data_IF_765206694624
#
_entry.id   IF_765206694624
#
_cell.length_a   1.000
_cell.length_b   1.000
_cell.length_c   1.000
_cell.angle_alpha   90.00
_cell.angle_beta   90.00
_cell.angle_gamma   90.00
#
_symmetry.space_group_name_H-M   'P 1'
#
loop_
_entity.id
_entity.type
_entity.pdbx_description
1 polymer ?
#
# COMPACT_ATOMS: atom_id res chain seq x y z
N UNK A 1 -13.26 6.53 -32.27
CA UNK A 1 -14.30 7.14 -30.70
C UNK A 1 -13.80 5.26 -30.17
N UNK A 2 -12.59 4.78 -29.92
CA UNK A 2 -12.29 2.87 -29.50
C UNK A 2 -12.35 2.69 -28.49
N UNK A 3 -12.97 3.79 -27.00
CA UNK A 3 -12.39 3.52 -25.91
C UNK A 3 -13.66 2.49 -25.14
N UNK A 4 -14.78 2.86 -25.44
CA UNK A 4 -16.20 2.04 -24.84
C UNK A 4 -15.99 0.77 -25.27
N UNK A 5 -15.29 -0.17 -26.18
CA UNK A 5 -15.60 -1.63 -26.67
C UNK A 5 -14.29 -2.10 -25.51
N UNK A 6 -13.28 -1.10 -25.30
CA UNK A 6 -12.19 -1.98 -24.28
C UNK A 6 -13.09 -1.88 -22.76
N UNK A 7 -13.60 -0.71 -22.52
CA UNK A 7 -13.91 -0.71 -21.16
C UNK A 7 -15.39 -1.87 -21.09
N UNK A 8 -15.81 -2.24 -21.91
CA UNK A 8 -16.82 -3.30 -22.23
C UNK A 8 -16.31 -4.79 -22.02
N UNK A 9 -15.35 -4.87 -22.55
CA UNK A 9 -14.65 -5.75 -22.71
C UNK A 9 -13.78 -6.05 -21.27
N UNK A 10 -13.16 -5.66 -21.03
CA UNK A 10 -12.84 -5.54 -19.20
C UNK A 10 -14.05 -5.39 -18.00
N UNK A 11 -14.71 -5.45 -18.56
CA UNK A 11 -16.17 -5.04 -17.37
C UNK A 11 -16.42 -6.73 -17.76
N UNK A 12 -16.79 -7.05 -19.15
CA UNK A 12 -17.33 -8.41 -19.04
C UNK A 12 -16.68 -9.63 -18.54
N UNK A 13 -15.43 -9.58 -18.87
CA UNK A 13 -14.09 -10.17 -18.06
C UNK A 13 -14.04 -10.12 -16.65
N UNK A 14 -14.05 -9.09 -16.35
CA UNK A 14 -14.31 -8.77 -14.64
C UNK A 14 -16.11 -9.49 -14.27
N UNK A 15 -16.89 -9.22 -14.84
CA UNK A 15 -18.00 -9.90 -14.67
C UNK A 15 -18.30 -11.55 -14.70
N UNK A 16 -17.53 -11.97 -15.18
CA UNK A 16 -17.41 -13.33 -15.30
C UNK A 16 -16.88 -14.17 -14.03
N UNK A 17 -15.86 -13.82 -13.76
CA UNK A 17 -14.94 -13.82 -12.44
C UNK A 17 -16.08 -14.12 -11.28
N UNK A 18 -16.21 -15.25 -11.09
CA UNK A 18 -17.22 -15.72 -9.76
C UNK A 18 -16.19 -15.09 -8.55
N UNK A 19 -15.13 -14.86 -8.46
CA UNK A 19 -14.87 -13.90 -7.43
C UNK A 19 -14.82 -12.49 -7.29
N UNK A 20 -15.74 -11.76 -7.87
CA UNK A 20 -16.07 -10.47 -7.94
C UNK A 20 -17.15 -10.22 -6.38
N UNK A 21 -17.46 -11.94 -5.47
CA UNK A 21 -18.26 -11.62 -4.84
C UNK A 21 -17.22 -11.62 -2.94
N UNK A 22 -16.26 -12.34 -3.12
CA UNK A 22 -15.31 -12.28 -2.19
C UNK A 22 -14.78 -10.83 -1.57
N UNK A 23 -14.29 -10.32 -2.14
CA UNK A 23 -13.80 -8.71 -2.09
C UNK A 23 -14.47 -8.49 -1.32
N UNK A 24 -16.07 -8.04 -1.72
CA UNK A 24 -17.02 -7.49 -1.16
C UNK A 24 -17.66 -7.81 0.14
N UNK A 25 -17.36 -8.77 0.60
CA UNK A 25 -17.69 -9.68 2.09
C UNK A 25 -16.64 -8.66 3.02
N UNK A 26 -15.29 -8.68 2.44
CA UNK A 26 -13.88 -8.76 3.03
C UNK A 26 -14.13 -7.18 3.16
N UNK A 27 -14.39 -6.32 2.35
CA UNK A 27 -14.52 -4.88 2.35
C UNK A 27 -15.50 -4.37 3.09
N UNK A 28 -16.77 -5.11 3.29
CA UNK A 28 -17.82 -4.80 4.53
C UNK A 28 -17.22 -5.09 5.64
N UNK A 29 -16.43 -6.40 5.86
CA UNK A 29 -16.07 -6.93 6.91
C UNK A 29 -15.44 -6.32 7.52
N UNK A 30 -13.87 -5.31 7.07
CA UNK A 30 -13.49 -4.73 7.25
C UNK A 30 -13.51 -3.38 7.77
N UNK A 31 -14.71 -3.07 7.30
CA UNK A 31 -15.42 -1.87 7.27
C UNK A 31 -16.07 -1.47 8.33
N UNK A 32 -16.85 -2.85 9.17
CA UNK A 32 -17.38 -3.30 10.12
C UNK A 32 -16.45 -3.33 11.34
N UNK A 33 -15.51 -3.84 11.24
CA UNK A 33 -14.39 -3.56 12.35
C UNK A 33 -13.63 -2.35 12.07
N UNK A 34 -13.40 -1.76 11.29
CA UNK A 34 -12.90 -0.28 11.31
C UNK A 34 -14.21 0.90 12.02
N UNK A 35 -15.33 0.82 11.85
CA UNK A 35 -16.58 0.90 12.98
C UNK A 35 -16.44 0.59 14.17
N UNK A 36 -16.53 -0.26 14.27
CA UNK A 36 -16.17 -0.99 15.75
C UNK A 36 -15.28 -0.65 16.61
N UNK A 37 -13.87 -0.67 15.90
CA UNK A 37 -13.14 -0.14 16.32
C UNK A 37 -12.94 1.37 16.68
N UNK A 38 -13.13 2.33 16.15
CA UNK A 38 -13.47 3.67 16.17
C UNK A 38 -14.46 4.55 16.76
N UNK A 39 -15.66 3.46 17.11
CA UNK A 39 -16.50 4.28 18.07
C UNK A 39 -16.59 3.34 19.70
N UNK A 40 -16.85 2.40 19.34
CA UNK A 40 -16.66 1.79 20.77
C UNK A 40 -15.59 2.07 21.53
N UNK A 41 -14.22 0.93 20.96
CA UNK A 41 -13.34 1.25 21.84
C UNK A 41 -12.42 1.83 22.49
N UNK A 42 -12.91 3.45 22.22
CA UNK A 42 -12.15 4.67 22.83
C UNK A 42 -13.52 4.78 24.03
N UNK A 43 -14.90 4.46 23.87
CA UNK A 43 -15.44 4.54 24.65
C UNK A 43 -15.66 3.76 26.33
N UNK A 44 -15.06 2.37 25.36
CA UNK A 44 -14.58 1.18 26.82
C UNK A 44 -13.37 1.58 27.41
N UNK A 45 -12.64 2.53 27.16
CA UNK A 45 -11.81 2.83 27.81
C UNK A 45 -11.70 4.38 28.59
N UNK A 46 -12.73 4.76 28.31
CA UNK A 46 -12.65 6.50 28.99
C UNK A 46 -11.90 7.57 28.41
N UNK A 47 -12.23 7.31 26.95
CA UNK A 47 -11.57 8.53 26.21
C UNK A 47 -12.52 8.41 25.05
N UNK A 48 -13.69 8.98 25.52
CA UNK A 48 -14.54 9.68 24.60
C UNK A 48 -14.02 11.09 23.46
N UNK A 49 -13.99 10.53 22.25
CA UNK A 49 -13.56 11.24 20.87
C UNK A 49 -14.96 11.85 20.98
N UNK A 50 -14.54 13.20 20.32
CA UNK A 50 -16.15 13.51 20.27
C UNK A 50 -16.53 13.24 18.53
N UNK A 51 -17.81 13.20 18.13
CA UNK A 51 -18.43 11.97 17.27
C UNK A 51 -17.74 12.77 16.08
N UNK A 52 -17.54 14.05 15.67
CA UNK A 52 -16.90 14.59 14.55
C UNK A 52 -15.85 13.82 14.21
N UNK A 53 -14.64 13.36 14.99
CA UNK A 53 -13.39 13.21 14.76
C UNK A 53 -13.42 11.66 14.62
N UNK A 54 -14.70 11.46 15.39
CA UNK A 54 -14.89 9.52 14.94
C UNK A 54 -15.38 9.64 13.60
N UNK A 55 -16.11 10.06 13.18
CA UNK A 55 -16.69 10.23 11.48
C UNK A 55 -15.40 10.55 10.56
N UNK A 56 -14.83 11.42 11.12
CA UNK A 56 -13.58 12.15 10.34
C UNK A 56 -12.26 10.64 10.28
N UNK A 57 -11.91 10.18 11.49
CA UNK A 57 -10.97 9.12 11.52
C UNK A 57 -11.83 7.48 10.90
N UNK A 58 -12.58 7.42 11.00
CA UNK A 58 -13.61 6.52 10.20
C UNK A 58 -13.31 6.78 8.44
N UNK A 59 -13.70 7.55 8.38
CA UNK A 59 -13.86 7.97 7.03
C UNK A 59 -11.93 7.72 6.32
N UNK A 60 -11.22 8.39 6.95
CA UNK A 60 -9.89 8.50 6.68
C UNK A 60 -9.12 7.21 6.56
N UNK A 61 -9.60 5.88 7.59
CA UNK A 61 -9.36 4.91 7.36
C UNK A 61 -10.11 3.71 6.66
N UNK A 62 -11.12 3.98 6.16
CA UNK A 62 -11.65 3.68 4.97
C UNK A 62 -10.95 4.32 3.66
N UNK A 63 -11.08 5.60 3.86
CA UNK A 63 -10.15 6.18 2.86
C UNK A 63 -8.55 5.52 2.02
N UNK A 64 -8.28 4.59 3.32
CA UNK A 64 -7.15 4.38 2.91
C UNK A 64 -7.09 2.68 2.86
N UNK A 65 -8.20 1.86 3.00
CA UNK A 65 -8.77 0.81 2.01
C UNK A 65 -8.71 0.58 0.98
N UNK A 66 -9.72 2.01 0.94
CA UNK A 66 -9.51 2.38 -1.08
C UNK A 66 -8.38 2.74 -2.07
N UNK A 67 -7.71 3.71 -1.21
CA UNK A 67 -6.40 3.42 -1.47
C UNK A 67 -5.42 2.48 -2.36
N UNK A 68 -5.39 1.56 -1.01
CA UNK A 68 -5.08 0.27 -1.21
C UNK A 68 -5.39 -0.81 -1.91
N UNK A 69 -6.60 -0.53 -1.97
CA UNK A 69 -7.43 -0.94 -3.25
C UNK A 69 -7.13 -0.85 -4.40
N UNK A 70 -7.40 0.59 -5.33
CA UNK A 70 -7.22 0.81 -6.22
C UNK A 70 -5.91 0.67 -6.60
N UNK A 71 -5.10 1.67 -5.67
CA UNK A 71 -2.98 0.82 -6.06
C UNK A 71 -3.10 -1.03 -6.64
N UNK A 72 -3.62 -1.92 -5.34
CA UNK A 72 -3.76 -3.24 -6.08
C UNK A 72 -4.13 -3.46 -7.33
N UNK A 73 -5.66 -2.86 -7.62
CA UNK A 73 -6.24 -3.83 -8.52
C UNK A 73 -5.68 -3.16 -10.31
N UNK A 74 -5.34 -1.79 -9.93
CA UNK A 74 -4.33 -1.50 -11.77
C UNK A 74 -2.57 -1.46 -11.74
N UNK A 75 -2.33 -1.88 -10.29
CA UNK A 75 -0.73 -2.27 -10.30
C UNK A 75 -0.15 -3.12 -11.24
N UNK A 76 -0.80 -4.74 -11.51
CA UNK A 76 -0.63 -5.22 -12.49
C UNK A 76 -1.03 -5.03 -13.74
N UNK A 77 -2.25 -4.97 -14.19
CA UNK A 77 -3.15 -4.28 -14.93
C UNK A 77 -2.28 -4.39 -16.40
N UNK A 78 -1.44 -3.70 -16.66
CA UNK A 78 -0.52 -3.75 -17.54
C UNK A 78 0.67 -4.45 -17.99
N UNK A 79 1.61 -4.09 -16.26
CA UNK A 79 2.38 -5.38 -16.46
C UNK A 79 1.78 -6.90 -16.82
N UNK A 80 0.83 -7.46 -16.51
CA UNK A 80 0.20 -8.77 -16.07
C UNK A 80 -0.05 -8.73 -18.55
N UNK A 81 -0.42 -7.97 -19.15
CA UNK A 81 -0.64 -7.93 -20.48
C UNK A 81 0.75 -8.42 -20.94
N UNK A 82 1.77 -6.84 -20.52
CA UNK A 82 3.15 -7.25 -20.93
C UNK A 82 3.74 -8.84 -20.67
N UNK A 83 3.55 -8.96 -19.35
CA UNK A 83 3.73 -10.46 -19.47
C UNK A 83 3.82 -11.77 -20.28
N UNK A 84 2.01 -11.67 -20.47
CA UNK A 84 1.35 -12.08 -21.54
C UNK A 84 1.70 -12.00 -22.86
N UNK A 85 2.60 -11.31 -23.21
CA UNK A 85 2.90 -11.04 -24.64
C UNK A 85 1.65 -10.27 -25.62
N UNK A 86 0.56 -10.00 -24.73
CA UNK A 86 -0.90 -9.07 -25.61
C UNK A 86 -0.64 -7.89 -25.67
N UNK A 87 0.21 -7.19 -25.23
CA UNK A 87 0.08 -5.45 -25.18
C UNK A 87 0.59 -5.17 -26.61
N UNK A 88 1.13 -5.94 -27.12
CA UNK A 88 1.72 -5.98 -28.79
C UNK A 88 0.54 -5.98 -29.50
N UNK A 89 -0.22 -6.89 -29.68
CA UNK A 89 -1.28 -7.54 -30.27
C UNK A 89 -2.05 -6.45 -29.73
N UNK A 90 -2.39 -5.59 -28.84
CA UNK A 90 -3.26 -4.73 -28.74
C UNK A 90 -3.08 -3.11 -29.29
N UNK A 91 -1.81 -2.85 -29.26
CA UNK A 91 -1.62 -1.58 -29.70
C UNK A 91 -1.76 -1.88 -31.54
N UNK A 92 -1.47 -3.03 -32.20
CA UNK A 92 -1.55 -3.26 -33.65
C UNK A 92 -3.33 -2.98 -34.17
N UNK A 93 -4.19 -2.83 -33.29
CA UNK A 93 -5.21 -2.83 -33.31
C UNK A 93 -5.48 -1.22 -33.50
N UNK A 94 -4.94 -0.47 -34.31
CA UNK A 94 -4.50 1.14 -34.04
C UNK A 94 -5.17 1.52 -32.52
N UNK A 95 -4.94 1.36 -31.51
CA UNK A 95 -5.04 1.85 -30.05
C UNK A 95 -4.09 2.97 -29.78
N UNK A 96 -4.13 3.72 -29.13
CA UNK A 96 -3.61 5.15 -28.51
C UNK A 96 -2.99 4.47 -27.37
N UNK A 97 -1.77 4.39 -26.85
CA UNK A 97 -1.48 3.99 -25.51
C UNK A 97 -2.29 4.71 -24.08
N UNK A 98 -2.58 6.09 -24.46
CA UNK A 98 -3.35 6.75 -23.49
C UNK A 98 -5.28 5.88 -23.29
N UNK A 99 -5.36 5.45 -24.95
CA UNK A 99 -6.52 4.63 -25.02
C UNK A 99 -7.01 3.71 -23.76
N UNK A 100 -5.83 2.75 -24.39
CA UNK A 100 -6.10 1.48 -23.27
C UNK A 100 -5.59 2.15 -21.84
N UNK A 101 -4.88 2.98 -20.92
CA UNK A 101 -4.84 3.16 -20.06
C UNK A 101 -6.22 4.04 -19.84
N UNK A 102 -6.59 5.00 -20.32
CA UNK A 102 -8.06 5.21 -19.65
C UNK A 102 -9.26 4.31 -19.70
N UNK A 103 -8.98 3.01 -20.39
CA UNK A 103 -9.96 1.98 -20.61
C UNK A 103 -9.65 1.22 -19.26
N UNK A 104 -8.42 0.74 -18.83
CA UNK A 104 -8.16 0.34 -17.80
C UNK A 104 -8.41 0.99 -16.34
N UNK A 105 -7.55 1.89 -16.59
CA UNK A 105 -8.34 2.95 -15.39
C UNK A 105 -10.05 2.58 -15.10
N UNK A 106 -11.13 3.41 -15.69
CA UNK A 106 -12.38 3.34 -15.43
C UNK A 106 -12.76 1.68 -15.53
N UNK A 107 -12.19 0.90 -16.32
CA UNK A 107 -12.83 -0.77 -15.81
C UNK A 107 -12.07 -1.00 -14.31
N UNK A 108 -11.53 -0.60 -13.62
CA UNK A 108 -10.83 -0.67 -12.28
C UNK A 108 -11.19 0.03 -11.10
N UNK A 109 -11.54 1.18 -11.82
CA UNK A 109 -12.55 2.19 -10.51
C UNK A 109 -13.53 1.81 -10.71
N UNK A 110 -14.32 1.72 -11.69
CA UNK A 110 -15.68 0.82 -11.14
C UNK A 110 -15.88 -0.10 -10.77
N UNK A 111 -15.08 -1.16 -10.72
CA UNK A 111 -14.91 -2.64 -9.93
C UNK A 111 -14.62 -2.17 -8.33
N UNK A 112 -13.76 -1.55 -8.04
CA UNK A 112 -13.10 -0.47 -7.05
C UNK A 112 -14.35 -0.03 -6.30
N UNK A 113 -15.16 1.16 -7.51
CA UNK A 113 -16.31 1.46 -6.54
C UNK A 113 -17.20 0.62 -6.20
N UNK A 114 -17.91 -0.40 -7.31
CA UNK A 114 -18.96 -1.45 -6.74
C UNK A 114 -18.62 -2.12 -5.21
N UNK A 115 -17.06 -2.32 -5.07
CA UNK A 115 -16.78 -2.94 -3.57
C UNK A 115 -16.74 -1.93 -2.52
N UNK A 116 -16.47 -0.55 -2.56
CA UNK A 116 -16.63 0.61 -1.47
C UNK A 116 -17.82 0.86 -1.52
N UNK A 117 -18.88 0.41 -2.76
CA UNK A 117 -20.94 0.67 -1.82
C UNK A 117 -21.38 -0.25 -0.80
N UNK A 118 -20.27 -1.47 -0.62
CA UNK A 118 -20.37 -2.25 0.89
C UNK A 118 -20.37 -1.54 1.25
N UNK A 119 -19.44 -0.21 1.63
CA UNK A 119 -19.32 0.58 3.14
C UNK A 119 -20.43 1.26 3.33
N UNK A 120 -20.79 1.49 2.62
CA UNK A 120 -22.21 2.38 2.65
C UNK A 120 -23.17 2.36 3.73
N UNK A 121 -23.75 1.32 3.47
CA UNK A 121 -24.35 0.55 5.15
C UNK A 121 -23.40 0.99 6.54
N UNK A 122 -22.27 0.16 6.22
CA UNK A 122 -21.70 0.46 7.60
C UNK A 122 -21.37 1.94 7.78
N UNK A 123 -21.27 2.79 7.13
CA UNK A 123 -20.85 4.44 7.26
C UNK A 123 -21.97 4.78 7.90
N UNK A 124 -23.42 4.49 8.02
CA UNK A 124 -24.50 4.98 8.42
C UNK A 124 -24.39 4.92 10.10
N UNK A 125 -23.84 3.99 10.33
CA UNK A 125 -23.55 3.83 11.70
C UNK A 125 -22.90 4.62 12.54
N UNK A 126 -21.64 5.39 12.61
CA UNK A 126 -21.03 6.29 12.81
C UNK A 126 -21.72 7.68 12.42
N UNK A 127 -22.73 7.84 11.51
CA UNK A 127 -23.52 8.79 11.31
C UNK A 127 -24.67 9.10 12.50
N UNK A 128 -25.33 7.95 12.44
CA UNK A 128 -26.45 7.92 13.73
C UNK A 128 -26.04 8.56 14.92
N UNK A 129 -24.43 8.47 15.31
CA UNK A 129 -24.04 8.94 16.31
C UNK A 129 -23.94 10.43 16.66
N UNK A 130 -24.55 11.34 15.63
CA UNK A 130 -24.36 12.72 15.25
C UNK A 130 -23.11 13.04 14.85
N UNK A 131 -23.04 14.33 14.43
CA UNK A 131 -21.63 15.08 14.33
C UNK A 131 -21.38 15.22 12.75
N UNK A 132 -22.34 14.79 12.05
CA UNK A 132 -22.21 15.14 10.56
C UNK A 132 -23.02 15.23 9.41
N UNK A 133 -23.40 16.59 9.39
CA UNK A 133 -24.00 17.24 8.29
C UNK A 133 -24.13 16.60 7.02
N UNK A 134 -25.12 16.14 6.54
CA UNK A 134 -24.96 15.74 5.24
C UNK A 134 -24.41 16.15 4.12
N UNK A 135 -24.47 17.70 3.74
CA UNK A 135 -23.30 18.04 2.90
C UNK A 135 -21.89 17.09 3.40
N UNK A 136 -21.69 17.48 4.59
CA UNK A 136 -20.47 16.68 4.98
C UNK A 136 -20.14 15.54 4.48
N UNK A 137 -21.29 14.75 4.60
CA UNK A 137 -21.01 12.90 4.01
C UNK A 137 -20.91 12.87 2.62
N UNK A 138 -21.66 13.56 1.69
CA UNK A 138 -21.44 14.02 0.47
C UNK A 138 -19.74 14.61 0.25
N UNK A 139 -19.18 15.31 0.77
CA UNK A 139 -17.65 16.07 0.34
C UNK A 139 -16.95 14.70 0.57
N UNK A 140 -16.83 13.77 2.08
CA UNK A 140 -16.10 12.96 2.54
C UNK A 140 -16.09 11.72 1.42
N UNK A 141 -17.39 11.26 0.39
CA UNK A 141 -17.67 10.26 0.04
C UNK A 141 -16.80 11.04 -1.47
N UNK A 142 -17.10 12.10 -1.97
CA UNK A 142 -15.97 12.07 -2.60
C UNK A 142 -14.73 12.32 -2.67
N UNK A 143 -14.13 12.83 -1.71
CA UNK A 143 -12.63 12.69 -1.17
C UNK A 143 -12.19 10.70 -1.20
N UNK A 144 -13.16 9.93 -0.72
CA UNK A 144 -13.10 8.94 -0.99
C UNK A 144 -12.90 8.06 -2.60
N UNK A 145 -13.74 8.62 -3.25
CA UNK A 145 -13.80 8.52 -4.58
C UNK A 145 -12.72 9.27 -5.51
N UNK A 146 -12.01 10.40 -5.08
CA UNK A 146 -10.92 10.77 -6.04
C UNK A 146 -9.83 10.68 -5.50
N UNK A 147 -9.52 9.87 -4.49
CA UNK A 147 -8.47 9.27 -3.45
C UNK A 147 -8.24 7.70 -4.09
N UNK A 148 -9.64 7.30 -4.61
CA UNK A 148 -9.35 5.83 -5.36
C UNK A 148 -9.18 6.22 -7.07
N UNK A 149 -9.50 7.04 -7.30
CA UNK A 149 -8.89 7.64 -9.10
C UNK A 149 -7.25 7.75 -8.66
N UNK A 150 -7.35 8.41 -8.06
CA UNK A 150 -5.78 8.97 -7.67
C UNK A 150 -4.86 7.33 -7.43
N UNK A 151 -5.33 6.73 -6.49
CA UNK A 151 -3.80 5.47 -6.15
C UNK A 151 -4.55 4.43 -7.25
N UNK A 152 -5.60 4.26 -8.16
CA UNK A 152 -5.64 4.07 -9.62
C UNK A 152 -4.60 4.46 -10.32
N UNK A 153 -4.64 5.68 -10.44
CA UNK A 153 -3.65 6.50 -11.82
C UNK A 153 -1.94 6.20 -11.40
N UNK A 154 -1.98 5.82 -10.09
CA UNK A 154 -0.85 5.83 -9.55
C UNK A 154 -0.18 4.52 -9.55
N UNK A 155 -0.94 3.28 -9.31
CA UNK A 155 -0.86 1.94 -9.94
C UNK A 155 -0.40 2.20 -10.92
N UNK A 156 -1.24 2.45 -12.22
CA UNK A 156 -1.34 2.58 -13.69
C UNK A 156 0.19 3.20 -14.17
N UNK A 157 0.46 4.50 -13.57
CA UNK A 157 1.76 4.33 -13.59
C UNK A 157 3.11 3.90 -13.50
N UNK A 158 2.83 3.48 -12.49
CA UNK A 158 4.28 1.97 -12.56
C UNK A 158 4.00 0.61 -13.11
N UNK A 159 2.44 0.59 -13.41
CA UNK A 159 2.36 -0.94 -14.14
C UNK A 159 3.06 -0.81 -15.94
N UNK A 160 2.93 0.69 -15.66
CA UNK A 160 3.43 1.00 -17.39
C UNK A 160 4.90 0.95 -17.45
N UNK A 161 5.42 1.49 -16.67
CA UNK A 161 7.11 1.54 -16.64
C UNK A 161 8.03 0.30 -15.69
N UNK A 162 6.93 -1.13 -15.06
CA UNK A 162 7.78 -2.23 -14.51
C UNK A 162 7.51 -3.32 -15.02
N UNK A 163 8.07 -4.12 -15.67
CA UNK A 163 8.02 -5.16 -16.05
C UNK A 163 7.53 -6.43 -14.95
N UNK A 164 7.66 -6.05 -14.35
CA UNK A 164 7.60 -7.10 -12.54
C UNK A 164 6.23 -6.42 -12.13
N UNK A 165 4.89 -6.94 -11.87
CA UNK A 165 3.84 -6.46 -11.38
C UNK A 165 3.89 -6.40 -9.85
N UNK A 166 4.61 -7.21 -8.96
CA UNK A 166 5.00 -6.94 -7.45
C UNK A 166 5.99 -5.66 -7.54
N UNK A 167 7.44 -5.52 -8.22
CA UNK A 167 7.52 -4.05 -8.14
C UNK A 167 6.78 -2.68 -8.40
N UNK A 168 6.15 -2.82 -8.99
CA UNK A 168 5.11 -1.88 -9.73
C UNK A 168 3.69 -2.12 -7.92
N UNK A 169 3.95 -2.99 -8.01
CA UNK A 169 2.37 -2.60 -6.56
C UNK A 169 2.94 -2.36 -5.09
N UNK A 170 4.77 -2.75 -5.37
CA UNK A 170 5.26 -2.19 -3.74
C UNK A 170 5.64 -0.43 -4.06
N UNK A 171 5.80 -0.46 -5.04
CA UNK A 171 5.96 1.61 -5.75
C UNK A 171 4.76 1.97 -5.40
N UNK A 172 4.05 1.41 -5.78
CA UNK A 172 2.54 2.31 -5.58
C UNK A 172 1.83 2.40 -4.28
N UNK A 173 2.23 1.62 -3.63
CA UNK A 173 1.51 1.24 -2.17
C UNK A 173 2.40 2.44 -1.22
N UNK A 174 4.29 2.84 -1.67
CA UNK A 174 4.99 3.14 -1.29
C UNK A 174 4.41 5.18 -1.41
N UNK A 175 4.49 5.07 -2.93
CA UNK A 175 3.86 6.50 -3.65
C UNK A 175 2.51 6.83 -2.40
N UNK A 176 1.51 6.08 -2.04
CA UNK A 176 0.42 6.46 -1.90
C UNK A 176 0.45 6.46 -0.34
N UNK A 177 1.04 5.21 0.49
CA UNK A 177 1.35 5.69 1.41
C UNK A 177 2.42 6.99 2.07
N UNK A 178 3.41 7.09 1.02
CA UNK A 178 4.08 8.62 1.69
C UNK A 178 3.10 9.85 1.36
N UNK A 179 1.92 9.89 0.00
CA UNK A 179 0.96 10.90 0.53
C UNK A 179 -0.03 10.82 1.32
N UNK A 180 -0.56 9.61 2.12
CA UNK A 180 -1.28 10.15 2.97
C UNK A 180 -1.11 9.78 4.10
N UNK A 181 0.51 9.72 4.66
CA UNK A 181 0.83 9.75 6.19
C UNK A 181 1.82 10.59 6.10
N UNK A 182 2.77 10.59 5.54
CA UNK A 182 4.22 11.45 5.60
C UNK A 182 3.88 12.99 4.81
N UNK A 183 2.81 13.26 4.04
CA UNK A 183 2.90 14.01 3.56
C UNK A 183 2.09 15.10 4.29
N UNK A 184 0.96 14.41 4.95
CA UNK A 184 -0.17 15.51 5.87
C UNK A 184 0.65 15.52 7.11
N UNK A 185 1.54 14.60 7.91
CA UNK A 185 2.33 15.29 8.76
C UNK A 185 4.01 16.31 8.56
N UNK A 186 4.43 16.00 7.44
CA UNK A 186 4.90 17.19 7.01
C UNK A 186 4.15 18.30 7.06
N UNK A 187 2.90 18.65 6.61
CA UNK A 187 2.15 19.50 6.34
C UNK A 187 1.86 20.15 7.74
N UNK A 188 1.19 19.20 8.68
CA UNK A 188 0.98 19.76 10.05
C UNK A 188 1.76 20.36 10.40
N UNK A 189 3.11 20.21 10.41
CA UNK A 189 4.06 20.70 11.30
C UNK A 189 4.73 21.91 10.33
N UNK A 190 4.52 22.27 9.27
CA UNK A 190 4.71 23.95 8.54
C UNK A 190 3.62 24.36 8.85
N UNK A 191 2.53 23.95 9.49
CA UNK A 191 1.24 25.15 9.88
C UNK A 191 1.24 25.44 11.15
N UNK A 192 2.29 24.53 12.30
CA UNK A 192 2.51 25.43 13.47
C UNK A 192 3.16 26.39 13.57
N UNK A 193 4.47 26.60 12.73
CA UNK A 193 5.36 27.34 12.67
C UNK A 193 4.90 29.04 12.25
N UNK A 194 3.68 29.16 11.96
CA UNK A 194 3.10 30.19 11.63
C UNK A 194 3.42 30.75 10.01
N UNK A 195 3.21 32.02 9.84
CA UNK A 195 3.13 32.57 8.70
C UNK A 195 4.22 32.70 7.79
N UNK A 196 5.33 33.09 8.72
CA UNK A 196 6.59 33.74 8.22
C UNK A 196 7.82 32.59 8.19
N UNK A 197 7.62 31.55 7.92
CA UNK A 197 8.17 30.51 7.61
C UNK A 197 8.88 30.02 5.93
N UNK A 198 10.12 29.86 6.09
CA UNK A 198 10.19 29.43 4.31
C UNK A 198 9.90 28.51 3.78
N UNK A 199 9.03 27.74 4.64
CA UNK A 199 8.85 26.58 4.39
C UNK A 199 7.28 26.56 3.39
N UNK A 200 6.58 28.10 2.92
CA UNK A 200 5.27 27.73 2.59
C UNK A 200 5.14 27.26 1.43
N UNK A 201 6.10 26.73 0.83
CA UNK A 201 6.25 26.02 -0.46
C UNK A 201 5.91 24.84 -0.44
N UNK A 202 5.98 24.13 1.01
CA UNK A 202 5.65 22.73 1.45
C UNK A 202 4.07 22.70 2.06
N UNK A 203 2.89 24.13 2.07
CA UNK A 203 1.97 24.77 2.21
C UNK A 203 1.33 24.11 1.00
N UNK A 204 1.94 24.60 -0.53
CA UNK A 204 1.57 23.73 -1.63
C UNK A 204 1.57 22.05 -1.84
N UNK A 205 2.38 21.27 -0.99
CA UNK A 205 2.14 20.16 -1.07
C UNK A 205 0.83 19.78 -0.40
N UNK A 206 0.55 20.53 0.86
CA UNK A 206 -0.37 20.35 1.13
C UNK A 206 -2.08 19.24 0.01
N UNK A 207 -1.72 20.25 -1.06
CA UNK A 207 -2.77 20.10 -2.21
C UNK A 207 -3.02 18.28 -2.85
N UNK A 208 -1.59 18.09 -2.31
CA UNK A 208 -0.98 16.68 -2.68
C UNK A 208 -1.57 15.67 -1.87
N UNK A 209 -2.22 15.95 -0.85
CA UNK A 209 -2.58 14.99 0.84
C UNK A 209 -4.03 14.49 0.41
N UNK A 210 -4.26 13.57 0.22
CA UNK A 210 -5.67 12.43 -0.04
C UNK A 210 -6.72 12.63 0.97
N UNK A 211 -6.01 13.10 2.45
CA UNK A 211 -6.38 12.59 3.59
C UNK A 211 -6.82 14.05 4.68
N UNK A 212 -5.92 14.98 4.34
CA UNK A 212 -5.98 16.45 4.72
C UNK A 212 -7.99 17.08 4.35
N UNK A 213 -8.35 16.73 3.26
CA UNK A 213 -10.03 17.00 3.16
C UNK A 213 -10.63 16.56 3.87
N UNK A 214 -10.10 15.33 4.31
CA UNK A 214 -11.50 14.42 5.49
C UNK A 214 -11.48 15.36 6.69
N UNK A 215 -10.24 15.96 7.52
CA UNK A 215 -10.42 16.69 8.32
C UNK A 215 -10.68 18.11 8.52
N UNK A 216 -10.47 18.81 7.31
CA UNK A 216 -10.69 20.08 6.40
C UNK A 216 -12.31 20.26 6.72
N UNK A 217 -13.19 19.17 6.38
CA UNK A 217 -14.51 19.43 6.44
C UNK A 217 -15.25 18.95 7.69
N UNK A 218 -14.32 18.98 8.71
CA UNK A 218 -15.25 19.26 9.67
C UNK A 218 -14.22 20.26 10.93
N UNK A 219 -13.79 20.89 10.06
CA UNK A 219 -13.35 21.98 10.96
C UNK A 219 -11.73 21.46 12.07
N UNK A 220 -11.83 20.10 12.37
CA UNK A 220 -11.29 19.47 13.09
C UNK A 220 -9.70 19.17 13.04
N UNK A 221 -8.68 19.96 13.97
CA UNK A 221 -7.79 20.25 13.13
C UNK A 221 -6.81 21.12 12.68
N UNK A 222 -6.16 21.13 11.60
CA UNK A 222 -5.34 22.05 10.62
C UNK A 222 -6.24 22.99 10.20
N UNK A 223 -7.13 23.93 10.73
CA UNK A 223 -8.48 24.88 10.07
C UNK A 223 -7.42 26.16 8.82
N UNK A 224 -6.20 26.22 9.67
CA UNK A 224 -5.05 27.53 8.71
C UNK A 224 -5.24 26.80 7.80
N UNK A 225 -4.57 25.46 7.23
CA UNK A 225 -3.93 25.25 5.78
C UNK A 225 -5.47 25.20 4.66
N UNK A 226 -6.79 25.02 5.01
CA UNK A 226 -7.65 24.93 4.28
C UNK A 226 -8.18 26.66 3.71
N UNK A 227 -7.76 27.99 4.55
CA UNK A 227 -8.06 28.80 4.03
C UNK A 227 -7.51 29.02 3.01
N UNK A 228 -6.36 28.51 2.25
CA UNK A 228 -5.74 29.11 1.57
C UNK A 228 -6.10 28.60 0.11
N UNK A 229 -7.34 27.43 0.20
CA UNK A 229 -7.87 26.90 -1.23
C UNK A 229 -9.02 26.41 -1.13
N UNK A 230 -9.57 25.86 0.17
CA UNK A 230 -11.04 25.09 0.22
C UNK A 230 -11.15 24.23 -0.64
N UNK A 231 -12.04 23.70 -0.19
CA UNK A 231 -12.60 21.85 -0.50
C UNK A 231 -12.78 21.72 -1.87
N UNK A 232 -12.64 22.28 -2.73
CA UNK A 232 -12.72 21.58 -4.17
C UNK A 232 -11.43 22.13 -4.76
N UNK A 233 -10.21 23.09 -4.09
CA UNK A 233 -8.74 23.18 -4.84
C UNK A 233 -8.20 21.85 -4.78
N UNK A 234 -8.13 21.02 -3.44
CA UNK A 234 -7.89 20.01 -3.08
C UNK A 234 -8.15 18.74 -4.17
N UNK A 235 -9.12 18.75 -4.48
CA UNK A 235 -10.25 17.76 -5.31
C UNK A 235 -9.69 17.92 -6.62
N UNK A 236 -9.36 19.54 -7.19
CA UNK A 236 -9.03 19.68 -8.22
C UNK A 236 -7.63 19.38 -8.81
N UNK A 237 -6.83 19.89 -7.65
CA UNK A 237 -5.37 19.20 -7.86
C UNK A 237 -5.07 17.75 -7.74
N UNK A 238 -5.85 17.09 -7.06
CA UNK A 238 -5.05 15.78 -6.83
C UNK A 238 -5.89 14.91 -8.34
N UNK A 239 -7.00 15.56 -8.80
CA UNK A 239 -7.85 14.89 -9.92
C UNK A 239 -7.01 15.64 -11.26
N UNK A 240 -6.18 16.67 -11.27
CA UNK A 240 -5.12 17.24 -12.40
C UNK A 240 -3.99 15.86 -12.38
N UNK A 241 -3.54 15.83 -11.04
CA UNK A 241 -2.12 14.97 -10.65
C UNK A 241 -2.65 13.61 -11.21
N UNK A 242 -4.03 13.19 -10.94
CA UNK A 242 -4.46 11.58 -11.46
C UNK A 242 -4.38 11.68 -13.31
N UNK A 243 -5.11 12.63 -14.00
CA UNK A 243 -5.04 12.54 -15.27
C UNK A 243 -3.22 12.68 -15.58
N UNK A 244 -2.82 13.51 -15.26
CA UNK A 244 -1.34 13.72 -15.53
C UNK A 244 -0.58 12.32 -15.51
N UNK A 245 -0.71 11.75 -14.73
CA UNK A 245 0.44 10.24 -13.98
C UNK A 245 -0.84 9.36 -15.18
N UNK A 246 -2.04 9.56 -15.36
CA UNK A 246 -2.69 8.68 -16.62
C UNK A 246 -2.10 8.78 -17.95
N UNK A 247 -1.52 9.97 -18.15
CA UNK A 247 -1.26 10.46 -19.44
C UNK A 247 0.13 9.81 -19.70
N UNK A 248 0.88 10.27 -18.81
CA UNK A 248 2.46 9.36 -18.29
C UNK A 248 2.40 8.38 -18.76
N UNK A 249 1.45 7.08 -18.28
CA UNK A 249 0.67 5.70 -17.80
C UNK A 249 1.04 5.73 -19.51
N UNK A 250 0.49 6.05 -20.45
CA UNK A 250 -0.02 5.95 -21.80
C UNK A 250 1.09 6.35 -22.82
N UNK A 251 1.96 7.44 -22.37
CA UNK A 251 3.21 7.77 -22.75
C UNK A 251 4.00 6.71 -22.80
N UNK A 252 4.18 5.72 -21.50
CA UNK A 252 5.27 4.69 -21.34
C UNK A 252 4.59 3.78 -21.41
N UNK A 253 3.17 3.12 -22.01
CA UNK A 253 2.73 1.82 -23.03
C UNK A 253 3.03 2.25 -24.27
N UNK A 254 3.34 3.59 -24.90
CA UNK A 254 3.58 3.04 -26.15
C UNK A 254 4.89 3.33 -26.29
N UNK A 255 5.79 4.02 -25.60
CA UNK A 255 7.14 3.80 -25.45
C UNK A 255 8.01 2.35 -25.46
N UNK A 256 7.05 1.82 -24.58
CA UNK A 256 7.35 0.13 -23.90
C UNK A 256 6.97 -0.78 -25.20
N UNK A 257 5.98 -0.61 -26.03
CA UNK A 257 5.80 -1.56 -26.92
C UNK A 257 6.96 -1.47 -28.35
N UNK A 258 7.58 -0.28 -28.39
CA UNK A 258 8.45 0.03 -29.60
C UNK A 258 9.36 -0.85 -28.67
N UNK A 259 10.19 -1.55 -29.46
CA UNK A 259 11.41 -2.29 -28.64
C UNK A 259 12.73 -1.82 -29.26
N UNK A 260 13.20 -0.65 -28.70
CA UNK A 260 13.98 0.20 -29.24
C UNK A 260 15.19 -0.22 -28.57
N UNK A 261 16.10 -0.72 -29.02
CA UNK A 261 17.54 -0.89 -28.76
C UNK A 261 18.35 -0.39 -28.10
N UNK A 262 18.71 -1.01 -26.73
CA UNK A 262 19.02 -0.57 -25.56
C UNK A 262 20.53 0.47 -26.11
N UNK A 263 20.39 1.50 -26.39
CA UNK A 263 21.97 2.72 -25.99
C UNK A 263 22.45 2.61 -25.47
N UNK A 264 23.90 2.22 -25.67
CA UNK A 264 25.06 1.92 -24.51
C UNK A 264 25.08 3.05 -23.25
N UNK A 265 24.19 3.95 -23.33
CA UNK A 265 24.49 4.50 -21.75
C UNK A 265 23.63 3.55 -20.90
N UNK A 266 22.53 3.41 -21.67
CA UNK A 266 21.64 2.51 -20.49
C UNK A 266 22.02 0.84 -20.38
N UNK A 267 23.18 0.17 -21.29
CA UNK A 267 23.60 -0.88 -21.26
C UNK A 267 24.72 -1.08 -20.16
N UNK A 268 25.62 0.48 -19.99
CA UNK A 268 26.29 0.36 -18.87
C UNK A 268 25.62 0.64 -17.21
N UNK A 269 24.15 1.57 -17.36
CA UNK A 269 23.54 1.31 -16.21
C UNK A 269 22.49 0.14 -15.92
N UNK A 270 22.11 -0.55 -17.22
CA UNK A 270 21.86 -2.14 -16.46
C UNK A 270 23.01 -2.67 -16.02
N UNK A 271 24.43 -2.62 -16.54
CA UNK A 271 25.22 -3.44 -15.90
C UNK A 271 25.43 -2.89 -14.38
N UNK A 272 25.39 -1.76 -14.26
CA UNK A 272 25.53 -1.26 -12.89
C UNK A 272 24.56 -1.50 -11.72
N UNK A 273 23.08 -1.49 -12.35
CA UNK A 273 21.91 -1.80 -11.95
C UNK A 273 22.46 -3.51 -11.30
N UNK A 274 22.20 -4.44 -12.38
CA UNK A 274 22.91 -5.70 -12.29
C UNK A 274 23.83 -6.13 -11.18
N UNK A 275 24.69 -5.30 -11.19
CA UNK A 275 26.06 -5.84 -10.55
C UNK A 275 25.08 -5.53 -8.59
N UNK A 276 24.72 -4.08 -8.53
CA UNK A 276 23.62 -3.97 -7.49
C UNK A 276 22.78 -4.55 -7.42
N UNK A 277 22.02 -5.63 -8.24
CA UNK A 277 20.84 -6.78 -8.13
C UNK A 277 21.00 -7.70 -7.48
N UNK A 278 22.35 -8.47 -8.17
CA UNK A 278 23.01 -9.63 -8.29
C UNK A 278 24.30 -9.27 -7.17
N UNK A 279 24.49 -8.65 -7.21
CA UNK A 279 25.86 -8.55 -6.40
C UNK A 279 27.21 -9.20 -7.49
N UNK A 280 28.52 -8.61 -7.79
CA UNK A 280 29.64 -9.17 -8.43
C UNK A 280 29.48 -10.77 -8.51
N UNK A 281 30.10 -10.81 -9.54
CA UNK A 281 30.17 -12.12 -10.05
C UNK A 281 30.80 -12.98 -8.83
N UNK A 282 31.75 -13.19 -8.46
CA UNK A 282 32.55 -13.84 -7.29
C UNK A 282 31.17 -14.18 -6.08
N UNK A 283 31.05 -12.61 -5.59
CA UNK A 283 29.96 -12.72 -4.88
C UNK A 283 28.51 -13.94 -4.92
N UNK A 284 27.96 -13.40 -6.07
CA UNK A 284 27.05 -14.05 -6.50
C UNK A 284 26.74 -15.60 -6.23
N UNK A 285 28.39 -16.25 -6.71
CA UNK A 285 28.77 -17.62 -7.16
C UNK A 285 28.84 -18.07 -5.24
N UNK A 286 29.38 -17.70 -4.68
CA UNK A 286 29.66 -17.82 -3.21
C UNK A 286 28.73 -17.66 -2.57
N UNK A 287 27.44 -16.39 -2.48
CA UNK A 287 26.06 -16.68 -2.24
C UNK A 287 25.17 -17.95 -2.51
N UNK A 288 25.37 -18.51 -3.93
CA UNK A 288 24.91 -19.07 -4.28
C UNK A 288 24.78 -20.42 -3.74
N UNK A 289 25.88 -20.73 -3.96
CA UNK A 289 26.83 -22.27 -3.53
C UNK A 289 25.87 -22.27 -1.88
N UNK A 290 26.71 -21.37 -0.85
CA UNK A 290 25.98 -21.05 0.69
C UNK A 290 23.86 -21.17 0.54
N UNK A 291 23.60 -20.96 -0.43
CA UNK A 291 22.25 -20.54 -0.49
C UNK A 291 21.62 -22.35 -0.60
N UNK A 292 22.29 -22.75 -2.03
CA UNK A 292 21.87 -24.25 -2.15
C UNK A 292 22.04 -25.02 -0.88
N UNK A 293 23.38 -24.46 -0.84
CA UNK A 293 24.02 -25.96 0.59
C UNK A 293 22.92 -26.02 1.70
N UNK A 294 22.15 -25.13 1.90
CA UNK A 294 21.44 -24.54 2.78
C UNK A 294 19.79 -25.26 2.57
N UNK A 295 19.33 -24.58 1.77
CA UNK A 295 18.01 -24.86 0.92
C UNK A 295 17.77 -24.83 -0.69
N UNK A 296 17.77 -25.12 -1.60
CA UNK A 296 17.68 -25.22 -2.87
C UNK A 296 16.39 -23.71 -2.95
N UNK A 297 15.35 -24.12 -2.63
CA UNK A 297 13.84 -23.56 -2.58
C UNK A 297 14.10 -21.84 -2.03
N UNK A 298 15.08 -21.65 -1.20
CA UNK A 298 15.15 -20.55 -0.39
C UNK A 298 15.67 -19.31 -1.28
N UNK A 299 16.89 -20.16 -2.01
CA UNK A 299 17.99 -19.86 -2.98
C UNK A 299 16.84 -18.70 -4.18
N UNK A 300 15.42 -19.99 -4.51
CA UNK A 300 14.95 -19.27 -5.36
C UNK A 300 14.35 -18.47 -5.31
N UNK A 301 13.67 -18.40 -3.96
CA UNK A 301 12.91 -17.07 -3.28
C UNK A 301 13.86 -16.11 -2.90
N UNK A 302 15.29 -15.85 -2.78
CA UNK A 302 15.59 -14.99 -2.52
C UNK A 302 17.11 -14.74 -3.12
N UNK A 303 16.95 -15.06 -4.65
CA UNK A 303 18.00 -14.88 -5.48
C UNK A 303 18.52 -13.86 -6.23
N UNK A 304 17.33 -12.81 -5.66
CA UNK A 304 17.98 -10.92 -5.93
C UNK A 304 18.18 -10.28 -4.57
N UNK A 305 18.95 -9.80 -4.29
CA UNK A 305 19.79 -9.09 -3.43
C UNK A 305 18.80 -8.41 -2.71
N UNK A 306 17.91 -7.17 -3.69
CA UNK A 306 16.87 -6.33 -3.03
C UNK A 306 15.48 -6.77 -2.63
N UNK A 307 15.23 -7.82 -2.53
CA UNK A 307 14.04 -8.69 -2.05
C UNK A 307 13.66 -8.08 -0.41
N UNK A 308 15.19 -8.38 0.34
CA UNK A 308 15.26 -8.48 1.65
C UNK A 308 14.90 -6.14 1.56
N UNK A 309 15.55 -5.64 0.91
CA UNK A 309 15.91 -4.05 1.03
C UNK A 309 14.26 -3.85 0.63
N UNK A 310 13.49 -4.07 0.21
CA UNK A 310 12.29 -3.60 -0.45
C UNK A 310 11.21 -3.41 1.07
N UNK A 311 10.85 -4.51 1.76
CA UNK A 311 10.95 -4.14 3.21
C UNK A 311 11.03 -3.30 4.19
N UNK A 312 12.59 -3.23 4.47
CA UNK A 312 13.02 -2.22 4.95
C UNK A 312 12.95 -1.14 5.00
N UNK A 313 12.85 -0.80 3.19
CA UNK A 313 12.71 0.66 2.37
C UNK A 313 11.61 1.34 3.13
N UNK A 314 10.46 0.37 3.15
CA UNK A 314 9.28 0.66 3.25
C UNK A 314 8.72 0.76 4.57
N UNK A 315 9.33 0.25 5.80
CA UNK A 315 8.90 0.71 7.37
C UNK A 315 10.40 1.57 7.41
N UNK A 316 11.51 1.68 6.95
CA UNK A 316 12.55 2.57 7.50
C UNK A 316 12.04 3.90 7.16
N UNK A 317 11.90 4.29 6.00
CA UNK A 317 11.38 5.57 5.16
C UNK A 317 10.44 6.52 5.72
N UNK A 318 9.64 5.79 6.54
CA UNK A 318 8.63 6.95 7.53
C UNK A 318 9.32 6.91 8.85
N UNK A 319 10.31 5.76 9.41
CA UNK A 319 11.12 5.79 10.44
C UNK A 319 12.21 7.32 9.95
N UNK A 320 13.03 7.01 9.53
CA UNK A 320 13.67 8.20 8.91
C UNK A 320 13.27 9.06 8.92
N UNK A 321 12.18 9.53 8.13
CA UNK A 321 11.60 11.21 8.04
C UNK A 321 11.21 11.61 8.97
N UNK A 322 10.69 10.63 9.51
CA UNK A 322 10.12 11.44 11.19
C UNK A 322 11.46 11.41 12.22
N UNK A 323 12.31 10.75 12.04
CA UNK A 323 13.63 10.85 12.93
C UNK A 323 14.22 11.90 12.59
N UNK A 324 14.29 12.55 11.50
CA UNK A 324 15.07 13.81 10.67
C UNK A 324 14.00 14.70 10.96
N UNK A 325 12.50 14.88 11.36
CA UNK A 325 12.06 15.95 11.46
C UNK A 325 12.13 16.27 13.02
N UNK A 326 11.95 15.00 13.72
CA UNK A 326 11.96 15.31 14.92
C UNK A 326 13.70 15.69 15.79
N UNK A 327 14.64 15.93 15.04
CA UNK A 327 15.86 16.25 15.13
C UNK A 327 15.79 17.35 15.13
N UNK A 328 15.35 17.96 13.62
CA UNK A 328 15.62 19.32 12.55
C UNK A 328 14.40 20.28 13.44
N UNK A 329 13.46 19.89 14.15
CA UNK A 329 12.12 20.16 15.03
C UNK A 329 11.75 20.07 16.10
N UNK A 330 13.07 19.85 17.51
CA UNK A 330 12.44 19.38 18.28
C UNK A 330 11.26 19.78 19.46
N UNK A 331 10.72 21.56 19.16
CA UNK A 331 9.98 22.20 19.85
C UNK A 331 8.37 21.72 19.52
N UNK A 332 8.42 21.23 18.13
CA UNK A 332 7.63 21.61 17.43
C UNK A 332 6.67 20.06 16.97
N UNK A 333 7.87 19.29 17.09
CA UNK A 333 7.10 17.72 17.36
C UNK A 333 6.77 16.78 18.69
N UNK A 334 5.81 17.09 18.46
CA UNK A 334 5.33 16.39 19.67
C UNK A 334 5.75 14.59 19.38
N UNK A 335 6.43 14.23 19.93
CA UNK A 335 7.18 12.70 19.40
C UNK A 335 6.49 11.68 19.61
N UNK A 336 5.28 11.34 20.79
CA UNK A 336 4.18 10.62 21.26
C UNK A 336 3.27 10.40 20.23
N UNK A 337 2.61 11.53 19.73
CA UNK A 337 1.78 11.61 18.86
C UNK A 337 2.09 11.23 17.07
N UNK A 338 2.86 11.73 17.03
CA UNK A 338 3.34 11.51 15.69
C UNK A 338 3.68 10.25 15.50
N UNK A 339 5.11 9.64 16.58
CA UNK A 339 5.45 8.59 16.82
C UNK A 339 4.79 7.69 16.90
N UNK A 340 3.56 7.67 17.07
CA UNK A 340 2.03 6.44 17.20
C UNK A 340 1.60 6.34 15.75
N UNK A 341 1.46 7.44 14.94
CA UNK A 341 0.97 6.94 13.60
C UNK A 341 2.13 6.21 12.87
N UNK A 342 3.36 6.81 12.99
CA UNK A 342 4.56 5.96 11.96
C UNK A 342 4.93 4.72 12.25
N UNK A 343 4.05 4.55 13.57
CA UNK A 343 4.65 2.58 14.49
C UNK A 343 3.57 2.22 13.70
N UNK A 344 2.17 2.73 13.79
CA UNK A 344 1.16 2.24 13.55
C UNK A 344 1.34 1.73 11.40
N UNK A 345 1.75 2.57 11.13
CA UNK A 345 1.48 2.64 9.49
C UNK A 345 2.77 1.44 9.07
N UNK A 346 3.95 1.58 10.30
CA UNK A 346 5.08 0.68 9.59
C UNK A 346 4.34 -1.11 9.85
N UNK A 347 3.08 -0.92 11.07
CA UNK A 347 2.98 -2.35 11.01
C UNK A 347 2.01 -3.12 10.26
N UNK A 348 0.79 -1.91 9.81
CA UNK A 348 0.26 -1.95 8.45
C UNK A 348 0.54 -2.68 6.89
N UNK A 349 1.88 -1.81 6.86
CA UNK A 349 2.83 -1.31 5.70
C UNK A 349 3.31 -3.25 5.81
N UNK A 350 3.73 -3.80 7.04
CA UNK A 350 4.59 -5.05 6.52
C UNK A 350 3.63 -5.87 6.61
N UNK A 351 2.51 -5.81 7.43
CA UNK A 351 1.82 -6.96 7.22
C UNK A 351 1.59 -7.24 5.69
N UNK A 352 0.88 -5.88 5.11
CA UNK A 352 0.25 -5.84 4.08
C UNK A 352 1.53 -6.65 3.29
N UNK A 353 2.99 -6.23 2.84
CA UNK A 353 3.69 -6.65 2.46
C UNK A 353 3.75 -8.53 2.33
N UNK A 354 3.55 -9.19 3.87
CA UNK A 354 3.85 -10.48 3.83
C UNK A 354 2.86 -10.67 3.27
N UNK A 355 1.45 -10.20 3.49
CA UNK A 355 0.42 -11.46 2.61
C UNK A 355 0.49 -11.15 1.30
N UNK A 356 1.07 -10.12 0.51
CA UNK A 356 1.67 -10.36 -0.80
C UNK A 356 2.58 -11.17 -1.04
N UNK A 357 3.56 -11.33 -0.33
CA UNK A 357 4.81 -12.44 -0.77
C UNK A 357 4.90 -13.66 -0.02
N UNK A 358 3.72 -13.62 0.61
CA UNK A 358 3.58 -15.41 0.66
C UNK A 358 2.82 -15.88 0.09
N UNK A 359 1.78 -15.19 -0.44
CA UNK A 359 0.84 -16.08 -1.57
C UNK A 359 1.61 -15.86 -3.11
N UNK A 360 1.94 -14.79 -3.61
CA UNK A 360 1.94 -14.41 -4.92
C UNK A 360 3.08 -14.85 -5.57
N UNK A 361 4.24 -15.62 -4.75
CA UNK A 361 5.10 -16.24 -5.72
C UNK A 361 4.95 -17.63 -5.71
N UNK A 362 4.46 -18.33 -4.63
CA UNK A 362 4.09 -19.64 -5.18
C UNK A 362 2.48 -19.85 -6.15
N UNK A 363 1.63 -19.02 -6.65
CA UNK A 363 0.37 -18.56 -7.50
C UNK A 363 1.40 -18.08 -8.86
N UNK A 364 2.62 -17.52 -9.15
CA UNK A 364 3.82 -17.04 -9.99
C UNK A 364 4.16 -18.29 -10.67
N UNK A 365 4.91 -18.94 -9.61
CA UNK A 365 5.53 -20.28 -9.52
C UNK A 365 4.60 -21.79 -10.47
N UNK A 366 3.36 -21.74 -9.68
CA UNK A 366 2.04 -22.64 -10.31
C UNK A 366 2.17 -21.89 -11.72
N UNK A 367 1.31 -20.81 -11.75
CA UNK A 367 0.84 -20.55 -13.09
C UNK A 367 1.99 -20.60 -14.41
N UNK A 368 3.24 -20.22 -14.21
CA UNK A 368 4.46 -20.86 -14.91
C UNK A 368 4.64 -22.28 -15.22
N UNK A 369 4.04 -23.22 -14.43
CA UNK A 369 4.62 -24.84 -14.38
C UNK A 369 5.22 -24.97 -13.55
N UNK A 370 6.42 -23.89 -13.30
CA UNK A 370 7.78 -23.92 -12.18
C UNK A 370 7.47 -25.09 -11.14
N UNK A 371 6.77 -24.80 -10.84
CA UNK A 371 6.08 -25.32 -9.20
C UNK A 371 5.85 -27.27 -9.16
N UNK A 372 4.85 -27.57 -10.74
CA UNK A 372 5.30 -29.05 -11.25
C UNK A 372 6.51 -29.79 -11.17
N UNK A 373 7.51 -29.39 -11.89
CA UNK A 373 8.87 -29.46 -11.81
C UNK A 373 9.37 -29.25 -10.95
N UNK A 374 9.49 -28.73 -9.87
CA UNK A 374 9.89 -28.58 -8.38
C UNK A 374 9.58 -29.65 -7.48
N UNK A 375 7.90 -29.95 -8.16
CA UNK A 375 7.84 -31.17 -7.18
C UNK A 375 8.10 -32.34 -8.06
N UNK A 376 8.42 -32.58 -9.08
CA UNK A 376 9.37 -33.72 -9.72
C UNK A 376 10.96 -33.58 -9.63
N UNK A 377 11.37 -32.85 -8.91
CA UNK A 377 12.64 -32.90 -7.77
C UNK A 377 12.98 -33.66 -6.76
N UNK A 378 13.88 -34.34 -6.17
CA UNK A 378 13.96 -34.79 -4.89
C UNK A 378 13.62 -34.16 -3.40
N UNK A 379 13.01 -32.73 -3.58
CA UNK A 379 13.00 -31.75 -2.86
C UNK A 379 11.53 -32.60 -1.87
N UNK A 380 12.11 -33.50 -0.58
CA UNK A 380 10.91 -33.43 0.97
C UNK A 380 10.12 -31.79 0.66
N UNK A 381 8.50 -32.34 1.25
CA UNK A 381 7.83 -31.63 1.99
C UNK A 381 8.21 -30.62 3.22
N UNK A 382 9.05 -31.09 3.32
CA UNK A 382 9.78 -30.31 4.90
C UNK A 382 10.67 -29.83 4.28
N UNK A 383 11.78 -29.92 3.53
CA UNK A 383 12.47 -28.91 2.94
C UNK A 383 11.92 -27.71 1.95
N UNK A 384 10.73 -27.97 1.75
CA UNK A 384 10.09 -26.64 0.92
C UNK A 384 9.58 -25.78 1.70
N UNK A 385 8.74 -26.35 2.99
CA UNK A 385 8.32 -25.73 3.72
C UNK A 385 9.41 -25.22 4.72
N UNK A 386 10.96 -25.09 4.95
CA UNK A 386 12.05 -24.96 5.58
C UNK A 386 12.38 -23.79 4.58
N UNK A 387 12.50 -24.14 3.82
CA UNK A 387 12.49 -23.14 2.27
C UNK A 387 12.53 -21.68 2.45
N UNK A 388 11.07 -21.73 2.02
CA UNK A 388 9.74 -20.87 2.26
C UNK A 388 9.91 -19.90 3.80
N UNK A 389 10.27 -20.24 4.55
CA UNK A 389 10.62 -19.90 6.32
C UNK A 389 11.34 -19.35 6.05
N UNK A 390 12.58 -19.71 5.80
CA UNK A 390 13.76 -19.07 5.44
C UNK A 390 13.77 -18.68 4.48
N UNK A 391 13.31 -18.08 3.64
CA UNK A 391 12.92 -16.88 2.63
C UNK A 391 12.54 -15.57 3.27
N UNK A 392 11.45 -16.10 3.93
CA UNK A 392 10.19 -15.05 4.67
C UNK A 392 11.38 -14.57 5.89
N UNK A 393 11.70 -15.23 6.73
CA UNK A 393 12.64 -14.68 7.54
C UNK A 393 13.89 -13.91 6.76
N UNK A 394 14.41 -14.61 6.12
CA UNK A 394 16.33 -13.41 5.57
C UNK A 394 15.26 -11.92 4.64
N UNK A 395 14.07 -12.64 4.26
CA UNK A 395 13.39 -10.92 3.80
C UNK A 395 12.90 -9.92 4.90
N UNK A 396 11.89 -10.63 5.31
CA UNK A 396 11.17 -9.97 6.48
C UNK A 396 12.00 -9.63 8.06
N UNK A 397 12.76 -10.52 8.29
CA UNK A 397 13.45 -9.97 9.54
C UNK A 397 13.67 -9.04 10.08
N UNK A 398 14.81 -8.26 9.21
CA UNK A 398 15.63 -7.11 9.69
C UNK A 398 14.19 -5.62 9.75
N UNK A 399 12.91 -6.02 8.50
CA UNK A 399 11.93 -4.76 8.54
C UNK A 399 11.03 -5.05 10.00
N UNK A 400 11.01 -6.26 10.58
CA UNK A 400 10.36 -6.67 11.55
C UNK A 400 10.80 -6.00 13.21
N UNK A 401 12.25 -6.45 12.92
CA UNK A 401 13.61 -5.97 14.19
C UNK A 401 13.12 -4.33 14.49
N UNK A 402 13.17 -3.79 13.08
CA UNK A 402 13.25 -1.99 13.36
C UNK A 402 11.75 -1.64 13.84
N UNK A 403 10.93 -2.23 13.10
CA UNK A 403 9.21 -1.96 13.17
C UNK A 403 9.34 -2.65 15.24
N UNK A 404 10.22 -3.70 15.57
CA UNK A 404 9.44 -3.83 16.72
C UNK A 404 10.31 -3.28 17.84
N UNK A 405 11.60 -2.72 17.11
CA UNK A 405 12.59 -1.84 18.08
C UNK A 405 11.69 -0.68 18.12
N UNK A 406 11.15 0.50 16.78
CA UNK A 406 10.90 1.57 17.07
C UNK A 406 9.38 1.40 17.90
N UNK A 407 8.69 0.21 18.03
CA UNK A 407 7.63 0.03 18.88
C UNK A 407 7.60 0.27 20.21
N UNK A 408 8.96 -0.48 20.63
CA UNK A 408 9.94 -0.56 21.80
C UNK A 408 9.79 0.78 22.40
N UNK A 409 11.16 1.32 21.72
CA UNK A 409 11.15 2.65 22.05
C UNK A 409 10.03 4.18 22.05
N UNK A 410 9.34 3.94 21.18
CA UNK A 410 7.96 4.26 21.17
C UNK A 410 6.95 3.83 22.90
N UNK A 411 6.83 2.84 23.41
CA UNK A 411 6.39 2.48 24.38
C UNK A 411 7.15 2.65 25.60
N UNK A 412 8.59 2.91 25.65
CA UNK A 412 9.79 3.57 26.70
C UNK A 412 9.28 4.78 26.59
N UNK A 413 9.47 5.77 25.60
CA UNK A 413 8.69 6.94 25.79
C UNK A 413 8.20 7.70 26.37
N UNK A 414 6.61 6.85 26.08
CA UNK A 414 5.10 7.06 26.93
C UNK A 414 5.15 6.44 28.27
N UNK A 415 5.71 5.15 28.66
CA UNK A 415 6.50 4.81 29.73
C UNK A 415 7.12 6.30 30.74
N UNK A 416 8.20 6.75 30.08
CA UNK A 416 8.33 7.71 30.77
C UNK A 416 7.79 9.05 31.24
N UNK A 417 7.14 9.36 29.96
CA UNK A 417 6.10 10.31 30.33
C UNK A 417 4.83 10.30 31.25
N UNK A 418 4.56 9.10 31.23
CA UNK A 418 3.79 8.42 32.39
C UNK A 418 3.90 8.37 33.34
N UNK A 419 5.22 8.59 34.22
CA UNK A 419 5.39 8.70 35.22
C UNK A 419 5.34 11.25 35.64
N UNK A 420 5.34 11.21 34.28
CA UNK A 420 4.76 12.41 34.97
C UNK A 420 2.97 12.55 34.80
N UNK A 421 2.61 12.00 33.93
CA UNK A 421 1.37 12.00 34.26
C UNK A 421 -0.12 11.04 34.22
N UNK A 422 -1.01 11.05 34.82
CA UNK A 422 -2.09 10.09 34.69
C UNK A 422 -2.38 8.19 34.52
N UNK A 423 -2.97 7.40 35.02
CA UNK A 423 -3.17 5.99 34.83
C UNK A 423 -3.53 5.82 33.44
N UNK A 424 -3.75 6.42 32.69
CA UNK A 424 -4.24 6.38 30.74
C UNK A 424 -2.87 6.34 30.47
N UNK A 425 -1.73 6.59 30.56
CA UNK A 425 -0.45 7.27 29.32
C UNK A 425 0.48 5.63 30.24
N UNK A 426 0.23 4.65 31.24
CA UNK A 426 0.39 3.42 31.16
C UNK A 426 -0.26 1.89 30.96
N UNK A 427 -1.49 2.75 30.18
CA UNK A 427 -2.45 1.71 29.46
C UNK A 427 -2.29 2.24 28.12
N UNK A 428 -2.38 2.93 27.53
CA UNK A 428 -1.19 2.97 26.28
C UNK A 428 -0.04 2.53 25.55
N UNK A 429 0.74 2.69 26.98
CA UNK A 429 1.96 1.92 26.79
C UNK A 429 1.92 0.73 27.25
N UNK A 430 1.03 -0.09 27.87
CA UNK A 430 1.14 -1.76 27.74
C UNK A 430 0.62 -1.96 26.12
N UNK A 431 -0.86 -1.34 25.84
CA UNK A 431 -1.46 -1.50 24.39
C UNK A 431 -0.58 -1.80 23.15
N UNK A 432 0.64 -1.13 23.66
CA UNK A 432 1.39 -0.60 22.35
C UNK A 432 2.09 -2.04 22.43
N UNK A 433 2.63 -2.89 23.42
CA UNK A 433 3.31 -3.98 23.63
C UNK A 433 2.10 -4.93 22.78
N UNK A 434 1.14 -4.67 23.01
CA UNK A 434 -0.13 -6.15 22.07
C UNK A 434 0.29 -6.33 20.39
N UNK A 435 0.07 -4.65 19.78
CA UNK A 435 0.83 -4.88 18.28
C UNK A 435 1.91 -5.48 18.25
N UNK A 436 2.87 -5.18 19.13
CA UNK A 436 3.79 -5.83 18.63
C UNK A 436 4.00 -7.23 19.11
N UNK A 437 3.69 -7.77 20.04
CA UNK A 437 3.67 -9.31 19.78
C UNK A 437 2.68 -10.07 18.87
N UNK A 438 1.64 -9.50 18.59
CA UNK A 438 1.04 -9.49 17.82
C UNK A 438 1.79 -9.61 16.19
N UNK A 439 2.43 -9.28 16.16
CA UNK A 439 3.58 -8.43 14.33
C UNK A 439 4.12 -10.06 14.63
N UNK A 440 4.67 -10.62 15.35
CA UNK A 440 5.34 -11.67 15.61
C UNK A 440 4.13 -12.81 15.05
N UNK A 441 3.52 -13.04 15.67
CA UNK A 441 2.23 -13.97 15.74
C UNK A 441 1.83 -13.80 14.33
N UNK A 442 1.31 -12.46 14.15
CA UNK A 442 1.05 -12.28 12.29
C UNK A 442 2.26 -12.66 11.32
N UNK A 443 3.43 -12.75 11.47
CA UNK A 443 4.58 -13.04 10.51
C UNK A 443 4.71 -14.39 10.75
N UNK A 444 4.10 -15.57 11.50
CA UNK A 444 3.81 -16.66 11.59
C UNK A 444 3.11 -17.36 10.54
N UNK A 445 1.76 -16.61 11.38
CA UNK A 445 0.32 -17.14 10.86
C UNK A 445 0.22 -16.91 8.56
N UNK A 446 0.77 -15.58 8.32
CA UNK A 446 0.22 -15.34 7.56
C UNK A 446 1.17 -16.22 6.14
N UNK A 447 2.22 -16.36 7.10
CA UNK A 447 3.30 -16.78 6.43
C UNK A 447 3.21 -18.90 6.05
N UNK A 448 2.25 -19.12 7.06
CA UNK A 448 1.57 -20.19 7.23
C UNK A 448 0.54 -20.42 6.38
N UNK A 449 -0.68 -19.77 6.52
CA UNK A 449 -2.04 -19.04 5.78
C UNK A 449 -1.74 -18.95 4.09
N UNK A 450 -0.52 -18.52 3.83
CA UNK A 450 0.33 -17.68 2.71
C UNK A 450 0.15 -19.05 2.00
N UNK A 451 1.31 -20.60 2.20
CA UNK A 451 1.77 -21.65 2.05
C UNK A 451 0.23 -22.36 1.56
N UNK A 452 -0.42 -22.19 2.66
CA UNK A 452 -2.06 -23.21 2.69
C UNK A 452 -2.60 -22.91 1.85
N UNK A 453 -3.25 -21.40 1.71
CA UNK A 453 -3.67 -21.16 0.43
C UNK A 453 -3.21 -21.07 -1.00
N UNK A 454 -1.90 -21.11 -1.04
CA UNK A 454 -1.10 -22.02 -2.36
C UNK A 454 -1.63 -23.44 -2.56
N UNK A 455 -1.63 -24.01 -1.68
CA UNK A 455 -1.72 -24.99 -1.75
C UNK A 455 -3.23 -25.39 -2.27
N UNK A 456 -4.11 -25.26 -1.05
CA UNK A 456 -5.45 -25.95 -1.20
C UNK A 456 -6.36 -25.41 -2.19
N UNK A 457 -6.21 -24.23 -3.05
CA UNK A 457 -6.80 -23.50 -3.74
C UNK A 457 -6.75 -24.00 -5.46
N UNK A 458 -5.80 -25.08 -5.25
CA UNK A 458 -5.13 -26.01 -6.47
C UNK A 458 -6.04 -27.18 -6.81
N UNK A 459 -6.56 -27.42 -5.61
CA UNK A 459 -7.14 -28.78 -6.06
C UNK A 459 -9.22 -28.32 -6.78
N UNK A 460 -9.23 -27.09 -6.58
CA UNK A 460 -10.55 -26.99 -7.03
C UNK A 460 -10.58 -26.75 -8.71
N UNK A 461 -9.88 -26.91 -9.59
CA UNK A 461 -10.38 -27.32 -10.86
C UNK A 461 -10.09 -28.96 -11.60
N UNK A 462 -10.30 -29.80 -10.42
CA UNK A 462 -10.89 -31.16 -10.79
C UNK A 462 -12.36 -31.12 -10.36
N UNK A 463 -13.20 -30.28 -10.25
CA UNK A 463 -15.00 -30.54 -10.37
C UNK A 463 -15.31 -29.45 -11.60
N UNK A 464 -15.15 -29.98 -12.29
CA UNK A 464 -16.37 -29.17 -13.56
C UNK A 464 -16.84 -27.57 -13.70
#
# INVERSE_FOLDING_TARGET
>A
MTLLPIIERELRVKARRKGLRSPRVITAVVALLIVTWTVFVPQWWGLPMPPQAAVATCFSLLTLVAAFMGARLTADSVSEEYREQTLGLLLLSHLKGWEVATGKLMSNTVTAGYTLMATVPVLSIPLLRGGAEPVAVFKLALVMLNTLVLSAAIGLFFSSRTSDGRRAQTLATLLMAFLMFVLPSLVAMAAIQGPTSPWRWAALLCFLCPTLPIYGVFGVGMSSAFDLGGFWTFLGVQQGLAWLLVFAAGRGITRRSVDRPVGGFRLGWRQRWGLWRLGGTATRSCRRRRMLDRNPFEWLVCRYRWRAFWPLLLTGLPLAIFSALAVAFPDEVEPISVGLFVVVLMHVLLKFQMVSDSVVPLLTERREGTAELLLSTPLSNREFMAGQWGAMRSQFGPAVAVTLAATGVLAVLIFLDAERSTDLSRTVAFLLGLPAVGLLFDWWTLTWVGMWCATWRGTSRKAA
#
